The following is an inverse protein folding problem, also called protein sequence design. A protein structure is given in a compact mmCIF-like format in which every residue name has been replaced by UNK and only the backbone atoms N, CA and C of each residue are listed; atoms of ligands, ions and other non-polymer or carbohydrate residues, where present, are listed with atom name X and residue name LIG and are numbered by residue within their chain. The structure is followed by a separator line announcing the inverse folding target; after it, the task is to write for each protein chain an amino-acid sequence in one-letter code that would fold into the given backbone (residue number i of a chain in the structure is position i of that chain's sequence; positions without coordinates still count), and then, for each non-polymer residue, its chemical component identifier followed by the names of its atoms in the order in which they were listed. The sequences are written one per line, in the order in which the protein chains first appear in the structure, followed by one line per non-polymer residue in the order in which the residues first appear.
data_IF_492433463578
#
_entry.id   IF_492433463578
#
_cell.length_a   1.000
_cell.length_b   1.000
_cell.length_c   1.000
_cell.angle_alpha   90.00
_cell.angle_beta   90.00
_cell.angle_gamma   90.00
#
_symmetry.space_group_name_H-M   'P 1'
#
loop_
_entity.id
_entity.type
_entity.pdbx_description
1 polymer ?
#
# COMPACT_ATOMS: atom_id res chain seq x y z
N UNK A 1 -14.58 1.24 6.93
CA UNK A 1 -15.14 0.95 5.68
C UNK A 1 -15.60 -0.23 5.28
N UNK A 2 -16.43 -1.14 5.80
CA UNK A 2 -16.99 -1.81 5.09
C UNK A 2 -17.11 -1.68 3.81
N UNK A 3 -17.26 -2.58 3.24
CA UNK A 3 -18.02 -2.64 1.59
C UNK A 3 -16.44 -2.57 0.88
N UNK A 4 -15.86 -1.36 1.22
CA UNK A 4 -15.20 -0.89 -0.31
C UNK A 4 -13.91 -1.80 -0.52
N UNK A 5 -13.64 -1.91 -1.48
CA UNK A 5 -12.20 -2.28 -1.67
C UNK A 5 -11.01 -1.40 -2.09
N UNK A 6 -9.95 -1.43 -1.65
CA UNK A 6 -9.01 -0.77 -1.36
C UNK A 6 -8.73 -0.80 -3.42
N UNK A 7 -8.13 0.35 -3.35
CA UNK A 7 -7.57 1.01 -4.64
C UNK A 7 -6.04 0.87 -4.96
N UNK A 8 -5.25 0.76 -3.68
CA UNK A 8 -4.11 0.46 -3.65
C UNK A 8 -3.57 -0.47 -2.60
N UNK A 9 -2.53 -1.17 -2.95
CA UNK A 9 -1.91 -1.66 -2.44
C UNK A 9 -0.80 -0.95 -1.12
N UNK A 10 -0.20 -0.85 -0.13
CA UNK A 10 0.71 -0.01 0.38
C UNK A 10 1.74 -1.40 0.68
N UNK A 11 2.80 -0.63 0.41
CA UNK A 11 4.18 -2.13 0.46
C UNK A 11 5.20 -1.26 0.91
N UNK A 12 6.09 -2.21 1.74
CA UNK A 12 7.49 -1.38 1.90
C UNK A 12 8.11 -2.20 1.02
N UNK A 13 9.28 -1.57 0.08
CA UNK A 13 10.29 -2.30 -0.37
C UNK A 13 11.55 -2.86 0.77
N UNK A 14 11.93 -3.95 0.65
CA UNK A 14 12.83 -4.84 1.17
C UNK A 14 13.91 -5.25 0.72
N UNK A 15 15.32 -4.94 0.67
CA UNK A 15 16.60 -5.38 0.12
C UNK A 15 17.36 -6.62 0.96
N UNK A 16 17.35 -7.29 0.15
CA UNK A 16 18.04 -8.53 0.86
C UNK A 16 19.45 -9.07 -0.02
N UNK A 17 20.13 -8.85 0.31
CA UNK A 17 21.20 -9.14 -0.64
C UNK A 17 20.73 -8.56 -2.44
N UNK A 18 21.03 -9.30 -2.94
CA UNK A 18 20.57 -8.83 -4.15
C UNK A 18 19.47 -8.39 -4.96
N UNK A 19 18.10 -8.88 -3.84
CA UNK A 19 16.94 -9.16 -4.23
C UNK A 19 15.90 -7.73 -3.67
N UNK A 20 15.19 -7.66 -4.05
CA UNK A 20 14.05 -6.75 -3.70
C UNK A 20 12.36 -7.22 -2.94
N UNK A 21 12.29 -7.38 -2.19
CA UNK A 21 11.07 -7.47 -1.69
C UNK A 21 10.55 -6.91 -1.50
N UNK A 22 8.67 -6.58 -1.96
CA UNK A 22 7.66 -6.05 -1.60
C UNK A 22 6.98 -6.71 -0.45
N UNK A 23 6.88 -6.16 0.76
CA UNK A 23 5.85 -6.52 1.77
C UNK A 23 4.57 -5.64 1.89
N UNK A 24 3.31 -6.64 1.80
CA UNK A 24 1.87 -5.66 2.05
C UNK A 24 1.73 -5.23 3.31
N UNK A 25 1.77 -3.83 3.62
CA UNK A 25 1.49 -3.38 5.02
C UNK A 25 0.39 -2.61 4.87
N UNK A 26 -0.05 -2.22 3.98
CA UNK A 26 -1.48 -2.03 4.14
C UNK A 26 -2.29 -1.57 3.24
N UNK A 27 -3.14 -0.47 2.92
CA UNK A 27 -4.10 -0.21 1.94
C UNK A 27 -4.67 1.28 1.66
N UNK A 28 -5.03 1.72 0.35
CA UNK A 28 -5.01 2.99 0.05
C UNK A 28 -6.65 3.02 -1.03
N UNK A 29 -7.57 3.86 -0.52
CA UNK A 29 -8.30 4.42 -1.18
C UNK A 29 -8.18 6.06 -1.73
N UNK A 30 -8.78 5.77 -3.22
CA UNK A 30 -9.43 7.01 -3.24
C UNK A 30 -9.67 8.41 -2.64
N UNK A 31 -10.18 9.48 -2.54
CA UNK A 31 -11.24 10.17 -1.31
C UNK A 31 -11.15 11.36 -2.08
N UNK A 32 -12.38 12.23 -1.51
CA UNK A 32 -12.52 13.26 -2.59
C UNK A 32 -11.75 14.20 -2.76
N UNK A 33 -11.83 15.15 -3.93
CA UNK A 33 -10.54 16.24 -3.87
C UNK A 33 -8.99 15.67 -4.28
N UNK A 34 -9.18 14.31 -5.02
CA UNK A 34 -7.62 14.05 -5.36
C UNK A 34 -6.54 13.33 -4.19
N UNK A 35 -7.46 13.09 -3.05
CA UNK A 35 -6.91 12.53 -1.48
C UNK A 35 -6.33 11.14 -2.07
N UNK A 36 -5.69 10.92 -0.92
CA UNK A 36 -5.72 9.00 -1.00
C UNK A 36 -5.43 8.64 0.27
N UNK A 37 -6.62 8.31 0.83
CA UNK A 37 -6.85 7.99 2.25
C UNK A 37 -5.60 6.07 2.57
N UNK A 38 -4.91 6.33 3.57
CA UNK A 38 -4.18 4.57 3.61
C UNK A 38 -4.02 4.60 5.11
N UNK A 39 -4.27 3.38 5.12
CA UNK A 39 -4.39 2.63 6.23
C UNK A 39 -3.53 1.32 6.89
N UNK A 40 -2.48 1.57 6.89
CA UNK A 40 -1.43 1.18 7.89
C UNK A 40 -1.69 -0.14 8.69
N UNK A 41 -1.31 -1.54 8.46
CA UNK A 41 -1.10 -2.45 9.48
C UNK A 41 0.34 -2.48 10.55
N UNK A 42 1.39 -1.95 9.98
CA UNK A 42 2.36 -2.12 10.38
C UNK A 42 3.15 -0.52 9.81
N UNK A 43 4.22 -0.28 10.59
CA UNK A 43 4.74 1.35 10.26
C UNK A 43 6.06 0.67 9.56
N UNK A 44 6.48 1.14 8.52
CA UNK A 44 8.18 1.09 8.13
C UNK A 44 8.95 1.23 8.39
N UNK A 45 9.55 0.76 8.82
CA UNK A 45 10.98 1.29 9.92
C UNK A 45 12.16 2.55 8.94
N UNK A 46 11.87 2.45 7.66
CA UNK A 46 12.38 3.38 6.75
C UNK A 46 11.56 4.72 6.83
N UNK A 47 10.57 4.80 7.08
CA UNK A 47 9.28 5.90 6.59
C UNK A 47 8.94 5.84 5.27
N UNK A 48 9.35 4.71 4.38
CA UNK A 48 9.15 4.50 2.94
C UNK A 48 7.64 4.11 3.06
N UNK A 49 6.92 4.13 2.06
CA UNK A 49 5.69 2.93 1.60
C UNK A 49 5.83 3.42 0.17
N UNK A 50 5.64 1.98 -0.80
CA UNK A 50 5.30 2.48 -2.16
C UNK A 50 3.74 1.99 -2.19
N UNK A 51 3.04 2.78 -3.44
CA UNK A 51 1.30 2.33 -3.41
C UNK A 51 1.69 1.79 -5.04
N UNK A 52 1.01 1.00 -4.91
CA UNK A 52 0.64 -0.19 -6.52
C UNK A 52 -0.58 -0.03 -6.16
N UNK A 53 -1.13 0.39 -7.81
CA UNK A 53 -2.47 0.64 -7.99
C UNK A 53 -2.60 -1.26 -7.72
N UNK A 54 -4.55 -1.60 -7.42
CA UNK A 54 -5.03 -2.61 -7.71
C UNK A 54 -5.85 -2.97 -8.31
N UNK A 55 -5.88 -3.95 -9.39
CA UNK A 55 -6.53 -4.63 -10.26
C UNK A 55 -8.19 -4.62 -9.93
N UNK A 56 -9.46 -4.16 -10.20
CA UNK A 56 -10.33 -4.65 -9.62
C UNK A 56 -10.75 -5.95 -10.06
N UNK A 57 -10.37 -6.65 -10.56
CA UNK A 57 -10.76 -8.35 -10.99
C UNK A 57 -9.93 -9.16 -9.94
N UNK A 58 -9.18 -8.81 -9.05
CA UNK A 58 -8.49 -10.02 -8.30
C UNK A 58 -8.69 -9.34 -6.96
#
# INVERSE_FOLDING_TARGET
MAGKKPDYNVVVSKKSGDKNYYTTIGAGWNVAKDGISVELQALPVDGKIVLFPRKDNE
#
